data_IF_725051881079
#
_entry.id   IF_725051881079
#
_cell.length_a   1.000
_cell.length_b   1.000
_cell.length_c   1.000
_cell.angle_alpha   90.00
_cell.angle_beta   90.00
_cell.angle_gamma   90.00
#
_symmetry.space_group_name_H-M   'P 1'
#
loop_
_entity.id
_entity.type
_entity.pdbx_description
1 polymer ?
#
# COMPACT_ATOMS: atom_id res chain seq x y z
N UNK A 1 12.92 15.04 -30.73
CA UNK A 1 13.42 16.26 -29.45
C UNK A 1 13.21 15.36 -28.28
N UNK A 2 13.36 15.71 -27.23
CA UNK A 2 13.14 15.25 -26.00
C UNK A 2 11.80 15.04 -25.03
N UNK A 3 11.02 15.61 -25.93
CA UNK A 3 9.49 15.66 -25.66
C UNK A 3 8.81 14.63 -26.30
N UNK A 4 9.60 13.93 -27.14
CA UNK A 4 8.58 12.76 -27.86
C UNK A 4 8.68 11.36 -26.92
N UNK A 5 9.67 11.14 -26.51
CA UNK A 5 9.87 9.65 -25.44
C UNK A 5 8.74 9.13 -25.08
N UNK A 6 7.58 10.09 -24.27
CA UNK A 6 6.93 9.20 -23.71
C UNK A 6 5.90 9.79 -24.74
N UNK A 7 5.83 10.10 -25.75
CA UNK A 7 4.76 10.04 -26.58
C UNK A 7 4.34 9.00 -27.74
N UNK A 8 5.97 8.18 -27.13
CA UNK A 8 5.84 7.22 -28.25
C UNK A 8 5.08 6.07 -27.95
N UNK A 9 3.86 5.31 -28.49
CA UNK A 9 3.04 4.36 -27.99
C UNK A 9 4.01 3.26 -27.44
N UNK A 10 5.11 3.06 -27.66
CA UNK A 10 5.66 1.55 -27.43
C UNK A 10 6.57 1.56 -26.16
N UNK A 11 7.08 2.79 -25.72
CA UNK A 11 7.85 3.26 -24.64
C UNK A 11 6.89 3.03 -23.24
N UNK A 12 7.57 1.78 -22.54
CA UNK A 12 7.18 1.36 -21.25
C UNK A 12 7.48 2.25 -20.00
N UNK A 13 9.01 2.90 -20.14
CA UNK A 13 9.46 3.41 -19.22
C UNK A 13 9.65 5.21 -19.47
N UNK A 14 9.82 5.72 -18.20
CA UNK A 14 10.01 7.00 -18.44
C UNK A 14 11.53 7.69 -18.23
N UNK A 15 11.72 8.32 -19.06
CA UNK A 15 13.16 8.40 -19.20
C UNK A 15 13.19 9.92 -18.92
N UNK A 16 14.53 10.44 -18.77
CA UNK A 16 14.62 11.45 -18.36
C UNK A 16 15.88 12.26 -19.55
N UNK A 17 15.41 12.69 -20.66
CA UNK A 17 16.16 12.95 -21.71
C UNK A 17 17.57 13.40 -21.84
N UNK A 18 18.61 13.13 -22.64
CA UNK A 18 19.58 13.90 -22.68
C UNK A 18 20.41 14.01 -21.09
N UNK A 19 19.47 13.75 -20.31
CA UNK A 19 20.28 13.45 -18.92
C UNK A 19 21.12 12.02 -18.43
N UNK A 20 22.41 12.11 -17.43
CA UNK A 20 23.12 11.19 -17.04
C UNK A 20 22.73 11.09 -15.51
N UNK A 21 22.46 9.90 -14.88
CA UNK A 21 22.15 9.61 -13.58
C UNK A 21 23.11 10.48 -12.69
N UNK A 22 22.58 11.11 -11.46
CA UNK A 22 23.63 12.23 -10.80
C UNK A 22 23.09 11.68 -9.97
N UNK A 23 23.24 10.54 -8.89
CA UNK A 23 22.76 10.15 -7.61
C UNK A 23 22.92 10.97 -6.31
N UNK A 24 22.21 11.45 -5.85
CA UNK A 24 22.64 12.04 -4.54
C UNK A 24 23.31 11.39 -3.24
N UNK A 25 24.36 10.49 -3.45
CA UNK A 25 24.38 9.09 -2.75
C UNK A 25 25.31 8.20 -3.56
N UNK A 26 26.42 7.61 -2.67
CA UNK A 26 27.46 6.84 -3.33
C UNK A 26 27.16 6.13 -4.01
N UNK A 27 27.03 6.56 -5.37
CA UNK A 27 26.79 5.41 -6.35
C UNK A 27 27.81 4.23 -7.16
N UNK A 28 28.98 4.27 -6.19
CA UNK A 28 30.16 3.32 -6.28
C UNK A 28 29.77 1.97 -6.17
N UNK A 29 29.44 1.90 -4.49
CA UNK A 29 29.30 1.49 -3.41
C UNK A 29 30.48 0.30 -3.42
N UNK A 30 30.47 -0.96 -3.26
CA UNK A 30 31.02 -1.61 -3.45
C UNK A 30 31.95 -2.16 -4.77
N UNK A 31 31.14 -1.58 -5.89
CA UNK A 31 31.84 -1.67 -7.36
C UNK A 31 33.28 -1.68 -7.56
N UNK A 32 33.58 -1.79 -8.45
CA UNK A 32 34.99 -0.83 -9.07
C UNK A 32 34.78 0.42 -9.73
N UNK A 33 33.58 0.42 -10.08
CA UNK A 33 33.48 1.56 -10.99
C UNK A 33 32.15 2.35 -10.27
N UNK A 34 31.91 3.50 -10.63
CA UNK A 34 30.42 4.27 -10.36
C UNK A 34 29.03 3.60 -11.43
N UNK A 35 28.07 3.10 -11.26
CA UNK A 35 27.16 3.02 -11.52
C UNK A 35 27.05 4.01 -12.48
N UNK A 36 26.73 3.91 -14.01
CA UNK A 36 26.15 4.85 -14.74
C UNK A 36 24.93 4.22 -15.74
N UNK A 37 23.60 5.37 -15.83
CA UNK A 37 22.93 5.59 -16.54
C UNK A 37 22.55 6.79 -17.42
N UNK A 38 22.20 6.22 -19.01
CA UNK A 38 22.00 7.39 -19.48
C UNK A 38 21.09 6.76 -20.63
N UNK A 39 19.89 7.31 -20.95
CA UNK A 39 19.38 8.29 -20.44
C UNK A 39 18.90 7.65 -19.07
N UNK A 40 18.76 9.09 -17.79
CA UNK A 40 18.43 8.29 -16.37
C UNK A 40 16.97 8.43 -16.45
N UNK A 41 16.53 7.53 -15.88
CA UNK A 41 14.96 7.24 -15.45
C UNK A 41 14.47 7.97 -14.29
N UNK A 42 13.20 8.51 -14.55
CA UNK A 42 12.29 9.07 -13.10
C UNK A 42 12.18 7.60 -12.27
N UNK A 43 12.18 8.03 -10.87
CA UNK A 43 11.94 6.79 -10.19
C UNK A 43 10.09 6.76 -10.21
N UNK A 44 9.95 5.86 -9.37
CA UNK A 44 9.30 5.10 -9.26
C UNK A 44 8.07 6.14 -8.20
N UNK A 45 8.56 6.93 -7.46
CA UNK A 45 8.51 8.11 -6.94
C UNK A 45 8.08 9.69 -7.03
N UNK A 46 8.06 9.02 -8.29
CA UNK A 46 7.59 10.73 -8.94
C UNK A 46 8.71 11.63 -9.07
N UNK A 47 10.40 11.09 -9.00
CA UNK A 47 11.14 12.35 -8.94
C UNK A 47 11.49 11.99 -10.66
N UNK A 48 11.31 13.23 -11.44
CA UNK A 48 11.63 13.45 -12.86
C UNK A 48 12.31 13.87 -12.95
N UNK A 49 13.65 13.96 -12.43
CA UNK A 49 14.90 15.17 -12.95
C UNK A 49 16.41 13.70 -12.37
N UNK A 50 17.16 13.68 -12.64
CA UNK A 50 18.27 12.98 -12.92
C UNK A 50 19.62 13.02 -11.63
N UNK A 51 18.47 13.67 -10.43
CA UNK A 51 19.70 14.02 -9.43
C UNK A 51 18.44 12.97 -8.27
N UNK A 52 18.29 11.83 -8.24
CA UNK A 52 17.90 11.40 -6.92
C UNK A 52 18.14 11.06 -5.41
N UNK A 53 17.85 11.55 -4.90
CA UNK A 53 18.65 11.12 -3.00
C UNK A 53 18.24 9.83 -2.74
N UNK A 54 18.96 9.47 -1.31
CA UNK A 54 19.25 8.01 -1.16
C UNK A 54 17.54 7.61 -0.29
N UNK A 55 16.86 8.36 -0.44
CA UNK A 55 14.91 8.60 0.19
C UNK A 55 14.52 8.18 -1.20
N UNK A 56 14.35 8.51 -2.42
CA UNK A 56 14.54 8.58 -3.52
C UNK A 56 14.06 7.06 -4.03
N UNK A 57 13.02 6.43 -4.63
CA UNK A 57 13.21 5.09 -5.04
C UNK A 57 14.29 5.03 -5.91
N UNK A 58 15.47 5.08 -6.22
CA UNK A 58 16.30 5.11 -7.31
C UNK A 58 16.74 3.96 -7.42
N UNK A 59 16.39 2.66 -7.20
CA UNK A 59 16.79 1.61 -8.25
C UNK A 59 15.25 1.15 -8.84
N UNK A 60 13.88 1.86 -9.00
CA UNK A 60 12.84 1.42 -9.47
C UNK A 60 12.86 2.47 -10.94
N UNK A 61 12.22 2.45 -11.64
CA UNK A 61 11.74 3.04 -13.02
C UNK A 61 10.26 3.90 -12.91
N UNK A 62 10.02 4.99 -13.21
CA UNK A 62 8.35 5.27 -13.72
C UNK A 62 7.68 4.84 -15.09
N UNK A 63 6.85 3.48 -14.58
CA UNK A 63 6.09 3.34 -15.63
C UNK A 63 5.33 4.46 -16.50
N UNK A 64 5.77 4.75 -17.84
CA UNK A 64 5.01 5.76 -18.82
C UNK A 64 3.66 4.76 -18.94
N UNK A 65 2.66 5.72 -18.32
CA UNK A 65 1.17 5.65 -18.50
C UNK A 65 0.34 6.76 -19.19
N UNK A 66 1.64 7.15 -20.13
CA UNK A 66 1.20 8.28 -21.18
C UNK A 66 0.94 9.93 -20.51
N UNK A 67 1.34 10.22 -19.27
CA UNK A 67 1.37 11.26 -18.77
C UNK A 67 2.93 12.25 -18.78
N UNK A 68 2.96 13.42 -19.18
CA UNK A 68 3.51 13.98 -19.21
C UNK A 68 4.05 14.69 -18.11
N UNK A 69 4.12 14.68 -17.02
CA UNK A 69 4.91 15.06 -15.67
C UNK A 69 5.75 16.16 -15.81
N UNK A 70 6.63 16.14 -16.77
CA UNK A 70 7.65 17.35 -17.27
C UNK A 70 7.01 18.54 -17.95
N UNK A 71 6.04 18.60 -18.72
CA UNK A 71 5.30 19.27 -19.47
C UNK A 71 3.64 20.07 -19.05
N UNK A 72 3.31 19.93 -17.85
CA UNK A 72 2.40 20.55 -16.68
C UNK A 72 1.30 19.06 -16.91
N UNK A 73 1.68 17.83 -16.83
CA UNK A 73 1.00 16.84 -16.52
C UNK A 73 -0.55 16.21 -18.42
N UNK A 74 0.08 17.09 -19.43
CA UNK A 74 -0.70 16.59 -20.43
C UNK A 74 -0.88 15.04 -20.76
N UNK A 75 -1.85 14.54 -20.79
CA UNK A 75 -2.37 13.64 -21.07
C UNK A 75 -2.52 12.82 -22.24
N UNK A 76 -1.48 11.95 -22.84
CA UNK A 76 -1.45 11.23 -24.53
C UNK A 76 -2.24 10.04 -24.30
N UNK A 77 -3.43 9.88 -23.82
CA UNK A 77 -4.30 8.52 -24.04
C UNK A 77 -4.20 7.95 -25.39
N UNK A 78 -4.62 8.36 -26.75
CA UNK A 78 -5.09 8.14 -27.71
C UNK A 78 -3.78 8.11 -28.44
N UNK A 79 -3.17 7.30 -29.51
CA UNK A 79 -3.44 6.00 -29.44
C UNK A 79 -3.60 5.57 -27.70
N UNK A 80 -4.06 4.42 -27.40
CA UNK A 80 -3.76 4.01 -26.35
C UNK A 80 -2.21 3.66 -25.68
N UNK A 81 -1.22 4.00 -24.62
CA UNK A 81 -0.39 3.68 -24.30
C UNK A 81 0.21 1.78 -24.03
N UNK A 82 0.86 1.59 -24.89
CA UNK A 82 1.27 0.04 -24.91
C UNK A 82 1.22 -0.77 -23.48
N UNK A 83 2.27 0.28 -22.20
CA UNK A 83 1.93 -0.11 -21.04
C UNK A 83 0.57 -0.25 -20.10
N UNK A 84 -0.72 -0.13 -21.04
CA UNK A 84 -2.28 -0.34 -20.64
C UNK A 84 -2.34 -1.43 -21.31
N UNK A 85 -1.79 -1.70 -22.10
CA UNK A 85 -1.81 -3.25 -22.57
C UNK A 85 -1.43 -4.25 -22.24
N UNK A 86 -0.02 -4.11 -21.66
CA UNK A 86 0.87 -4.63 -20.96
C UNK A 86 0.46 -5.19 -19.54
N UNK A 87 -0.39 -3.95 -18.99
CA UNK A 87 -0.73 -4.19 -17.61
C UNK A 87 -2.04 -4.85 -17.14
N UNK A 88 -2.69 -4.48 -18.40
CA UNK A 88 -4.18 -4.99 -18.57
C UNK A 88 -3.42 -6.71 -18.60
N UNK A 89 -2.86 -7.15 -19.89
CA UNK A 89 -2.44 -8.62 -19.77
C UNK A 89 -2.17 -9.46 -18.14
N UNK A 90 -0.92 -8.73 -17.85
CA UNK A 90 -1.05 -8.88 -16.30
C UNK A 90 -1.96 -9.24 -15.22
N UNK A 91 -3.06 -8.49 -15.40
CA UNK A 91 -4.43 -8.47 -14.94
C UNK A 91 -5.06 -9.20 -15.01
N UNK A 92 -5.13 -9.42 -16.38
CA UNK A 92 -5.74 -10.79 -16.71
C UNK A 92 -5.19 -12.29 -16.32
N UNK A 93 -3.90 -12.05 -16.87
CA UNK A 93 -2.99 -13.46 -16.03
C UNK A 93 -3.15 -14.10 -14.80
N UNK A 94 -3.18 -13.02 -13.59
CA UNK A 94 -3.22 -13.14 -12.36
C UNK A 94 -5.05 -13.35 -12.31
N UNK A 95 -6.00 -12.90 -13.00
CA UNK A 95 -7.55 -12.92 -12.64
C UNK A 95 -7.46 -14.82 -12.89
N UNK A 96 -6.59 -14.70 -14.05
CA UNK A 96 -6.97 -16.43 -14.69
C UNK A 96 -6.42 -17.91 -13.68
N UNK A 97 -5.90 -17.39 -13.04
CA UNK A 97 -5.46 -18.02 -11.76
C UNK A 97 -6.12 -18.26 -10.35
N UNK A 98 -7.70 -17.92 -10.62
CA UNK A 98 -8.87 -17.73 -9.19
C UNK A 98 -8.30 -17.11 -8.11
N UNK A 99 -7.53 -15.84 -7.97
CA UNK A 99 -7.24 -14.99 -6.97
C UNK A 99 -8.64 -14.01 -6.71
N UNK A 100 -8.93 -13.83 -5.08
CA UNK A 100 -9.96 -12.96 -5.07
C UNK A 100 -10.25 -11.38 -5.59
N UNK A 101 -9.01 -11.24 -5.64
CA UNK A 101 -9.44 -9.63 -5.86
C UNK A 101 -7.22 -8.91 -6.30
N UNK A 102 -7.23 -7.90 -6.21
CA UNK A 102 -6.05 -7.15 -6.71
C UNK A 102 -6.26 -6.12 -5.22
N UNK A 103 -4.87 -6.10 -4.86
CA UNK A 103 -4.46 -4.73 -4.21
C UNK A 103 -3.76 -3.94 -4.58
N UNK A 104 -3.83 -2.91 -5.25
CA UNK A 104 -2.98 -2.03 -6.27
C UNK A 104 -2.18 -1.10 -5.11
N UNK A 105 -1.22 -1.19 -4.88
CA UNK A 105 -0.08 -0.59 -4.70
C UNK A 105 0.12 1.12 -5.20
N UNK A 106 0.22 2.02 -4.73
CA UNK A 106 0.48 2.99 -4.94
C UNK A 106 -0.73 4.05 -5.78
N UNK A 107 -2.06 3.31 -6.18
CA UNK A 107 -2.99 3.58 -7.06
C UNK A 107 -3.08 4.52 -7.75
N UNK A 108 -2.84 5.80 -6.54
CA UNK A 108 -3.08 7.16 -7.00
C UNK A 108 -1.59 8.08 -8.19
N UNK A 109 -0.57 6.89 -8.11
CA UNK A 109 0.17 7.71 -8.83
C UNK A 109 0.18 6.92 -9.91
N UNK A 110 -1.19 5.74 -10.60
CA UNK A 110 -1.19 5.66 -11.98
C UNK A 110 -2.36 6.71 -12.63
N UNK A 111 -2.60 6.91 -13.27
CA UNK A 111 -3.93 7.91 -13.99
C UNK A 111 -5.20 6.96 -13.54
N UNK A 112 -5.68 8.01 -13.74
CA UNK A 112 -7.67 7.13 -12.97
C UNK A 112 -8.11 6.96 -14.49
N UNK A 113 -7.77 7.36 -15.58
CA UNK A 113 -8.28 7.05 -17.04
C UNK A 113 -7.63 5.44 -17.38
N UNK A 114 -6.40 5.13 -16.93
CA UNK A 114 -6.10 3.60 -16.75
C UNK A 114 -6.61 2.35 -16.10
N UNK A 115 -7.31 3.39 -14.92
CA UNK A 115 -8.35 1.85 -14.06
C UNK A 115 -9.92 2.13 -14.38
N UNK A 116 -10.47 3.10 -14.90
CA UNK A 116 -11.44 3.38 -15.77
C UNK A 116 -11.74 2.38 -16.74
N UNK A 117 -10.12 2.34 -17.58
CA UNK A 117 -9.86 1.74 -19.04
C UNK A 117 -9.90 0.12 -18.67
N UNK A 118 -9.30 -0.46 -17.20
CA UNK A 118 -8.52 -1.75 -17.28
C UNK A 118 -9.68 -2.08 -16.29
N UNK A 119 -9.94 -2.09 -15.34
CA UNK A 119 -10.95 -2.62 -14.17
C UNK A 119 -12.22 -3.08 -14.84
N UNK A 120 -13.19 -2.50 -15.67
CA UNK A 120 -14.21 -3.08 -16.34
C UNK A 120 -14.10 -4.28 -17.16
N UNK A 121 -12.80 -4.35 -17.87
CA UNK A 121 -12.52 -5.35 -18.78
C UNK A 121 -12.26 -6.26 -18.25
N UNK A 122 -11.24 -6.52 -17.09
CA UNK A 122 -10.84 -7.58 -16.26
C UNK A 122 -12.54 -8.13 -15.42
N UNK A 123 -13.01 -7.24 -14.73
CA UNK A 123 -14.82 -7.31 -14.18
C UNK A 123 -15.25 -8.51 -15.26
N UNK A 124 -15.63 -7.83 -16.54
CA UNK A 124 -16.59 -8.26 -17.88
C UNK A 124 -16.08 -9.74 -17.81
N UNK A 125 -14.99 -10.43 -17.34
CA UNK A 125 -14.46 -11.93 -17.41
C UNK A 125 -14.57 -12.76 -16.28
N UNK A 126 -13.71 -11.53 -15.04
CA UNK A 126 -14.35 -12.27 -13.68
C UNK A 126 -14.69 -11.05 -12.49
N UNK A 127 -16.18 -11.01 -12.81
CA UNK A 127 -16.97 -10.23 -12.25
C UNK A 127 -17.09 -10.28 -10.71
N UNK A 128 -16.49 -11.63 -10.41
CA UNK A 128 -16.14 -11.37 -8.54
C UNK A 128 -15.28 -10.89 -8.13
N UNK A 129 -14.43 -10.38 -8.74
CA UNK A 129 -12.67 -9.95 -8.79
C UNK A 129 -12.57 -8.54 -7.80
N UNK A 130 -12.15 -8.69 -6.69
CA UNK A 130 -12.06 -7.03 -5.76
C UNK A 130 -10.95 -6.38 -6.21
N UNK A 131 -11.36 -4.81 -6.30
CA UNK A 131 -10.10 -4.17 -6.42
C UNK A 131 -10.13 -3.21 -5.57
N UNK A 132 -8.91 -2.94 -4.89
CA UNK A 132 -8.80 -2.22 -3.70
C UNK A 132 -6.96 -1.79 -3.91
N UNK A 133 -7.59 0.33 -3.89
CA UNK A 133 -6.60 1.01 -4.49
C UNK A 133 -6.03 1.62 -2.78
N UNK A 134 -4.95 1.62 -2.63
CA UNK A 134 -4.22 2.54 -1.72
C UNK A 134 -3.59 3.65 -2.69
N UNK A 135 -5.16 4.55 -1.63
CA UNK A 135 -5.12 5.98 -2.15
C UNK A 135 -4.98 7.10 -0.64
N UNK A 136 -4.42 8.15 -0.43
CA UNK A 136 -4.02 8.85 0.71
C UNK A 136 -4.46 10.22 0.31
N UNK A 137 -4.98 10.77 -0.97
CA UNK A 137 -5.54 11.94 -1.01
C UNK A 137 -6.91 12.13 -0.85
N UNK A 138 -7.64 12.18 0.18
CA UNK A 138 -8.97 12.18 0.45
C UNK A 138 -9.66 12.92 -0.67
N UNK A 139 -8.76 13.86 -1.53
CA UNK A 139 -9.56 14.42 -2.34
C UNK A 139 -9.92 13.46 -3.85
N UNK A 140 -9.31 12.77 -3.18
CA UNK A 140 -9.44 11.49 -4.89
C UNK A 140 -9.94 10.43 -4.49
N UNK A 141 -10.58 10.62 -3.48
CA UNK A 141 -11.17 8.97 -2.79
C UNK A 141 -12.41 8.83 -4.14
N UNK A 142 -13.06 9.78 -4.29
CA UNK A 142 -14.24 9.84 -5.41
C UNK A 142 -13.87 9.47 -6.61
N UNK A 143 -13.04 10.15 -6.93
CA UNK A 143 -12.04 9.92 -8.59
C UNK A 143 -11.61 8.34 -8.76
N UNK A 144 -11.41 8.02 -7.75
CA UNK A 144 -10.61 6.40 -7.92
C UNK A 144 -11.36 5.40 -7.37
N UNK A 145 -12.80 5.95 -6.58
CA UNK A 145 -14.03 4.89 -6.48
C UNK A 145 -14.85 4.92 -7.93
N UNK A 146 -15.20 6.11 -8.18
CA UNK A 146 -16.38 6.26 -9.38
C UNK A 146 -16.20 5.90 -10.36
N UNK A 147 -14.72 6.98 -11.07
CA UNK A 147 -14.41 6.62 -12.56
C UNK A 147 -13.44 5.51 -12.47
N UNK A 148 -12.42 5.43 -11.70
CA UNK A 148 -11.69 4.37 -11.41
C UNK A 148 -11.91 2.64 -11.22
N UNK A 149 -13.19 2.85 -10.57
CA UNK A 149 -14.04 1.89 -10.66
C UNK A 149 -13.51 0.54 -9.88
N UNK A 150 -12.94 1.10 -8.78
CA UNK A 150 -12.18 0.57 -7.44
C UNK A 150 -13.30 0.06 -6.49
N UNK A 151 -13.40 -0.86 -5.83
CA UNK A 151 -14.54 -1.93 -4.93
C UNK A 151 -13.83 -1.08 -3.73
N UNK A 152 -13.09 -0.63 -2.92
CA UNK A 152 -12.87 -0.57 -1.95
C UNK A 152 -11.37 0.52 -2.09
N UNK A 153 -11.05 1.36 -1.07
CA UNK A 153 -9.95 2.22 -0.68
C UNK A 153 -9.33 2.25 0.68
N UNK A 154 -8.33 2.27 0.76
CA UNK A 154 -7.68 1.96 2.25
C UNK A 154 -7.83 3.70 3.36
N UNK A 155 -8.29 3.03 4.15
CA UNK A 155 -8.97 4.46 5.42
C UNK A 155 -7.63 4.53 5.77
N UNK A 156 -6.24 5.14 5.06
CA UNK A 156 -5.34 5.29 5.72
C UNK A 156 -5.34 6.67 6.61
N UNK A 157 -5.75 8.07 6.01
CA UNK A 157 -5.33 9.22 6.56
C UNK A 157 -6.52 9.66 7.30
N UNK A 158 -7.81 8.81 7.29
CA UNK A 158 -8.71 9.52 7.98
C UNK A 158 -8.78 8.44 9.04
N UNK A 159 -9.67 7.40 8.78
CA UNK A 159 -9.52 6.90 10.45
C UNK A 159 -8.25 5.83 10.89
N UNK A 160 -7.49 5.53 10.23
CA UNK A 160 -5.96 4.52 10.88
C UNK A 160 -6.04 5.86 11.48
N UNK A 161 -5.23 6.90 11.30
CA UNK A 161 -4.19 7.99 11.34
C UNK A 161 -5.17 8.81 12.75
N UNK A 162 -6.22 8.94 12.67
CA UNK A 162 -7.12 9.39 14.22
C UNK A 162 -7.21 7.47 15.22
N UNK A 163 -7.42 6.74 15.00
CA UNK A 163 -7.06 5.91 15.72
C UNK A 163 -5.71 5.84 16.55
N UNK A 164 -4.72 5.75 15.58
CA UNK A 164 -3.53 5.88 16.08
C UNK A 164 -2.79 6.61 16.90
N UNK A 165 -3.57 8.02 16.94
CA UNK A 165 -3.24 9.64 17.69
C UNK A 165 -4.05 9.01 18.35
N UNK A 166 -5.47 8.90 18.79
CA UNK A 166 -6.07 8.34 20.18
C UNK A 166 -5.60 7.40 21.04
N UNK A 167 -4.55 6.17 20.24
CA UNK A 167 -4.23 5.13 21.22
C UNK A 167 -2.83 5.84 21.63
N UNK A 168 -2.05 6.43 20.88
CA UNK A 168 -1.02 6.85 21.51
C UNK A 168 -1.27 8.59 22.58
N UNK A 169 -2.60 9.04 22.47
CA UNK A 169 -3.03 10.11 23.76
C UNK A 169 -2.48 11.07 23.37
N UNK A 170 -2.32 11.27 21.31
CA UNK A 170 -2.07 13.21 20.91
C UNK A 170 -3.39 13.57 20.79
N UNK A 171 -4.49 12.32 20.74
CA UNK A 171 -5.84 13.08 19.86
C UNK A 171 -7.39 12.67 20.86
N UNK A 172 -8.66 13.50 21.05
CA UNK A 172 -9.38 13.04 21.67
C UNK A 172 -10.78 12.03 20.66
N UNK A 173 -11.04 10.73 21.47
CA UNK A 173 -12.23 10.21 20.99
C UNK A 173 -13.14 10.81 20.08
N UNK A 174 -13.33 11.86 20.71
CA UNK A 174 -14.37 12.62 19.70
C UNK A 174 -13.80 12.75 17.96
N UNK A 175 -12.43 12.96 17.45
CA UNK A 175 -12.25 12.84 16.14
C UNK A 175 -12.75 11.55 15.72
N UNK A 176 -12.93 10.74 16.02
CA UNK A 176 -13.55 9.29 15.39
C UNK A 176 -14.69 9.99 14.78
N UNK A 177 -15.95 11.21 15.16
CA UNK A 177 -16.91 11.08 14.73
C UNK A 177 -16.38 12.44 13.34
N UNK A 178 -15.61 12.86 13.49
CA UNK A 178 -14.88 14.21 12.46
C UNK A 178 -14.14 12.84 10.96
N UNK A 179 -13.49 12.12 11.11
CA UNK A 179 -12.62 11.25 10.07
C UNK A 179 -13.97 10.56 9.50
N UNK A 180 -15.38 9.81 10.53
CA UNK A 180 -16.07 8.92 9.49
C UNK A 180 -17.05 10.16 9.13
N UNK A 181 -17.21 11.13 9.17
CA UNK A 181 -18.48 12.12 8.56
C UNK A 181 -17.59 12.89 7.41
N UNK A 182 -16.30 12.86 7.49
CA UNK A 182 -15.20 13.75 5.92
C UNK A 182 -15.70 12.44 4.96
N UNK A 183 -15.87 11.30 5.37
CA UNK A 183 -16.03 10.11 4.20
C UNK A 183 -17.08 10.64 2.85
N UNK A 184 -18.16 11.62 3.63
CA UNK A 184 -19.62 11.85 2.87
C UNK A 184 -20.17 10.95 1.70
N UNK A 185 -20.65 9.52 2.68
CA UNK A 185 -20.89 8.62 2.63
C UNK A 185 -20.32 7.69 1.32
N UNK A 186 -19.10 7.56 1.40
CA UNK A 186 -18.23 6.28 0.94
C UNK A 186 -17.58 5.52 2.05
N UNK A 187 -18.46 5.58 3.13
CA UNK A 187 -17.87 4.93 4.56
C UNK A 187 -17.84 3.40 4.12
N UNK A 188 -18.76 3.16 3.49
CA UNK A 188 -18.80 1.75 2.72
C UNK A 188 -17.88 1.05 2.23
N UNK A 189 -17.30 1.45 1.52
CA UNK A 189 -16.32 1.84 0.23
C UNK A 189 -14.88 2.00 1.13
N UNK A 190 -14.88 1.96 2.09
CA UNK A 190 -13.36 2.07 2.65
C UNK A 190 -12.79 0.71 3.69
N UNK A 191 -11.97 0.17 3.58
CA UNK A 191 -10.78 -1.02 3.86
C UNK A 191 -10.46 -0.64 5.13
N UNK A 192 -10.99 -0.93 6.45
CA UNK A 192 -10.47 -0.46 7.58
C UNK A 192 -8.83 -1.45 8.03
N UNK A 193 -7.86 -0.92 8.87
CA UNK A 193 -6.61 -1.55 9.49
C UNK A 193 -6.25 -0.57 10.40
N UNK A 194 -6.11 -1.68 11.55
CA UNK A 194 -4.90 -0.76 12.28
C UNK A 194 -3.08 -1.25 12.29
N UNK A 195 -2.75 -2.05 11.32
CA UNK A 195 -1.18 -2.75 11.03
C UNK A 195 -1.45 -3.13 9.58
N UNK A 196 -0.60 -2.72 8.71
CA UNK A 196 -0.05 -3.08 7.77
C UNK A 196 1.25 -3.59 7.40
N UNK A 197 2.13 -3.47 6.31
CA UNK A 197 3.63 -3.66 6.10
C UNK A 197 3.96 -2.52 6.18
N UNK A 198 3.51 -1.30 6.00
CA UNK A 198 3.85 0.15 6.26
C UNK A 198 4.22 0.68 7.46
N UNK A 199 3.26 0.01 8.47
CA UNK A 199 2.90 0.79 9.11
C UNK A 199 3.44 0.26 11.04
N UNK A 200 3.78 0.92 11.52
CA UNK A 200 4.31 0.36 12.95
C UNK A 200 2.86 -0.46 13.59
N UNK A 201 3.66 -1.93 14.15
CA UNK A 201 2.88 -2.87 14.85
C UNK A 201 2.74 -1.73 15.93
N UNK A 202 0.90 -2.33 16.66
CA UNK A 202 0.70 -1.63 17.57
C UNK A 202 1.41 -2.25 18.71
N UNK A 203 2.13 -3.37 19.25
CA UNK A 203 2.00 -3.75 19.91
C UNK A 203 4.23 -2.98 20.21
N UNK A 204 4.31 -2.17 19.41
CA UNK A 204 5.90 -1.61 19.21
C UNK A 204 6.18 -0.28 20.17
N UNK A 205 6.93 -0.28 20.08
CA UNK A 205 7.66 0.85 21.44
C UNK A 205 6.95 2.45 20.52
N UNK A 206 7.04 2.79 19.21
CA UNK A 206 6.74 3.19 18.03
C UNK A 206 5.56 3.35 17.69
N UNK A 207 4.54 2.99 18.91
CA UNK A 207 2.81 2.94 18.54
C UNK A 207 2.28 3.25 19.84
N UNK A 208 1.89 2.40 20.62
CA UNK A 208 1.16 1.54 21.62
C UNK A 208 2.20 1.47 22.66
N UNK A 209 3.07 0.45 22.29
CA UNK A 209 4.00 -0.35 23.24
C UNK A 209 3.34 -1.77 24.06
N UNK A 210 1.72 -1.81 23.95
CA UNK A 210 0.75 -2.75 24.30
C UNK A 210 -0.08 -2.81 23.26
N UNK A 211 -0.65 -3.94 23.07
CA UNK A 211 -1.20 -4.66 21.88
C UNK A 211 -2.64 -4.28 22.49
N UNK A 212 -3.26 -4.14 24.14
CA UNK A 212 -4.22 -4.38 24.49
C UNK A 212 -4.56 -3.42 23.98
N UNK A 213 -4.02 -1.73 24.51
CA UNK A 213 -4.47 -0.23 24.42
C UNK A 213 -5.25 -0.28 23.25
N UNK A 214 -5.30 -0.67 22.08
CA UNK A 214 -5.57 -0.54 20.64
C UNK A 214 -7.30 -1.68 20.53
N UNK A 215 -7.81 -2.39 21.98
CA UNK A 215 -8.69 -3.10 21.52
C UNK A 215 -9.89 -2.07 21.57
N UNK A 216 -10.00 -1.10 21.69
CA UNK A 216 -11.12 0.20 21.68
C UNK A 216 -11.21 0.50 19.87
N UNK A 217 -9.95 0.91 19.31
CA UNK A 217 -10.05 1.42 17.84
C UNK A 217 -9.73 0.01 17.33
N UNK A 218 -9.56 -1.70 17.49
CA UNK A 218 -10.55 -2.84 16.78
C UNK A 218 -11.80 -2.71 16.91
N UNK A 219 -12.16 -2.52 18.07
CA UNK A 219 -13.45 -2.72 18.00
C UNK A 219 -14.41 -1.25 16.71
N UNK A 220 -13.65 -0.15 16.94
CA UNK A 220 -14.42 0.46 16.27
C UNK A 220 -14.48 0.50 14.57
N UNK A 221 -12.82 -0.24 14.50
CA UNK A 221 -12.48 -0.39 12.78
C UNK A 221 -13.55 -1.50 12.45
N UNK A 222 -14.12 -2.46 13.46
CA UNK A 222 -14.62 -3.69 12.79
C UNK A 222 -15.98 -3.43 13.02
N UNK A 223 -16.46 -2.68 14.20
CA UNK A 223 -17.62 -2.98 14.02
C UNK A 223 -18.73 -1.61 14.04
N UNK A 224 -17.90 -0.06 13.26
CA UNK A 224 -18.61 1.49 13.43
C UNK A 224 -19.75 1.10 11.77
N UNK A 225 -19.09 0.12 10.80
CA UNK A 225 -19.83 -0.22 9.65
C UNK A 225 -19.73 -1.58 9.06
N UNK A 226 -20.66 -1.23 8.10
CA UNK A 226 -20.54 -2.82 7.18
C UNK A 226 -18.98 -3.24 6.36
N UNK A 227 -18.11 -2.36 6.34
CA UNK A 227 -16.98 -2.27 5.76
C UNK A 227 -15.91 -3.56 5.85
N UNK A 228 -14.92 -3.64 5.00
CA UNK A 228 -14.04 -4.69 5.38
C UNK A 228 -13.08 -4.21 6.26
N UNK A 229 -12.46 -5.21 6.98
CA UNK A 229 -11.44 -4.69 8.04
C UNK A 229 -10.12 -5.86 7.42
N UNK A 230 -9.11 -4.99 7.38
CA UNK A 230 -7.98 -6.43 7.15
C UNK A 230 -7.23 -6.20 8.23
N UNK A 231 -6.39 -7.76 8.52
CA UNK A 231 -5.89 -7.88 9.80
C UNK A 231 -4.56 -8.37 9.19
N UNK A 232 -3.17 -7.83 9.96
CA UNK A 232 -1.81 -8.19 9.39
C UNK A 232 -0.98 -9.12 9.95
N UNK A 233 -0.89 -9.57 9.23
CA UNK A 233 -0.43 -11.47 10.61
C UNK A 233 0.31 -10.66 11.43
N UNK A 234 -0.19 -11.50 12.67
CA UNK A 234 0.43 -11.92 13.83
C UNK A 234 -0.13 -10.10 14.71
N UNK A 235 -1.04 -9.45 14.02
CA UNK A 235 -1.14 -8.47 14.85
C UNK A 235 -1.89 -9.04 15.84
N UNK A 236 -3.26 -10.16 16.00
CA UNK A 236 -4.17 -10.93 16.64
C UNK A 236 -2.81 -11.42 18.12
N UNK A 237 -2.01 -12.01 17.66
CA UNK A 237 -0.55 -12.36 18.48
C UNK A 237 -0.24 -11.51 19.50
N UNK A 238 -0.12 -9.48 18.50
CA UNK A 238 0.77 -8.82 19.40
C UNK A 238 2.24 -8.97 19.25
N UNK A 239 2.26 -9.25 17.70
CA UNK A 239 3.82 -8.69 17.18
C UNK A 239 4.35 -7.70 17.38
N UNK A 240 5.72 -7.66 17.79
CA UNK A 240 5.98 -6.59 18.24
C UNK A 240 6.96 -5.56 17.01
N UNK A 241 7.39 -6.55 16.21
CA UNK A 241 7.99 -5.52 15.10
C UNK A 241 9.27 -5.03 15.49
N UNK A 242 10.12 -5.49 16.36
CA UNK A 242 10.88 -4.47 16.84
C UNK A 242 12.40 -5.77 16.94
N UNK A 243 12.54 -6.18 15.62
CA UNK A 243 13.12 -6.37 15.80
C UNK A 243 14.35 -6.28 14.14
N UNK A 244 14.73 -6.64 12.91
CA UNK A 244 15.30 -5.61 11.74
C UNK A 244 14.11 -5.65 10.94
N UNK A 245 13.39 -6.48 11.16
CA UNK A 245 12.00 -6.40 9.82
C UNK A 245 11.75 -5.35 9.73
N UNK A 246 12.00 -4.13 9.98
CA UNK A 246 11.92 -2.71 9.42
C UNK A 246 12.28 -2.41 8.10
N UNK A 247 11.67 -0.83 8.05
CA UNK A 247 12.19 -0.72 6.66
C UNK A 247 13.44 0.10 7.14
N UNK A 248 13.72 1.07 8.45
CA UNK A 248 15.15 0.81 8.73
C UNK A 248 15.76 0.11 9.89
N UNK A 249 15.69 -1.01 9.63
CA UNK A 249 16.28 -2.04 10.99
C UNK A 249 15.08 -1.93 12.06
N UNK A 250 15.24 -1.55 13.10
CA UNK A 250 14.39 -1.58 13.94
C UNK A 250 13.71 -0.51 14.37
N UNK A 251 12.00 -0.48 13.45
CA UNK A 251 11.92 1.11 13.51
C UNK A 251 9.97 0.50 13.92
N UNK A 252 9.83 -0.82 14.37
CA UNK A 252 8.63 -1.42 14.86
C UNK A 252 7.41 -1.93 13.99
N UNK A 253 8.43 -1.58 12.67
CA UNK A 253 7.04 -2.55 11.46
C UNK A 253 8.16 -3.05 11.26
N UNK A 254 6.90 -4.61 10.36
CA UNK A 254 7.38 -5.73 9.52
C UNK A 254 7.01 -5.30 8.16
N UNK A 255 7.99 -5.54 7.27
CA UNK A 255 7.77 -5.30 5.97
C UNK A 255 7.69 -6.54 4.76
N UNK A 256 6.90 -6.45 4.06
CA UNK A 256 6.98 -7.18 3.21
C UNK A 256 8.14 -7.42 1.83
N UNK A 257 9.40 -6.37 2.22
CA UNK A 257 10.23 -6.33 1.31
C UNK A 257 11.61 -7.46 1.30
N UNK A 258 11.90 -8.09 2.29
CA UNK A 258 12.46 -9.53 2.50
C UNK A 258 11.56 -10.74 3.37
N UNK A 259 12.36 -11.56 3.22
CA UNK A 259 11.93 -12.86 4.20
C UNK A 259 12.11 -12.48 5.66
N UNK A 260 10.92 -12.77 6.26
CA UNK A 260 11.04 -12.20 7.64
C UNK A 260 10.61 -13.45 8.69
N UNK A 261 11.42 -14.36 9.71
CA UNK A 261 10.40 -15.48 10.32
C UNK A 261 10.25 -14.60 11.91
N UNK A 262 8.87 -14.00 11.89
CA UNK A 262 7.87 -13.45 13.26
C UNK A 262 7.58 -14.21 13.89
N UNK A 263 7.83 -14.54 15.19
CA UNK A 263 7.78 -15.46 16.18
C UNK A 263 6.35 -15.78 16.71
N UNK A 264 5.74 -14.49 16.31
CA UNK A 264 4.36 -15.26 16.77
C UNK A 264 3.83 -15.81 16.31
N UNK A 265 4.07 -16.38 14.73
CA UNK A 265 3.42 -16.98 13.92
C UNK A 265 4.23 -17.88 13.76
N UNK A 266 5.74 -18.18 14.36
CA UNK A 266 5.90 -19.37 14.73
C UNK A 266 5.55 -20.62 15.62
N UNK A 267 5.35 -19.73 16.59
CA UNK A 267 5.02 -19.87 18.05
C UNK A 267 3.13 -20.49 17.35
N UNK A 268 2.32 -20.02 16.90
CA UNK A 268 0.79 -20.32 16.52
C UNK A 268 1.05 -21.30 15.46
N UNK A 269 2.20 -21.09 14.57
CA UNK A 269 2.30 -22.79 13.64
C UNK A 269 2.46 -24.05 14.37
N UNK A 270 3.60 -24.27 15.25
CA UNK A 270 3.66 -24.57 16.15
C UNK A 270 4.54 -26.03 15.45
N UNK A 271 5.32 -25.66 14.20
CA UNK A 271 5.70 -27.37 13.40
C UNK A 271 4.63 -27.93 12.50
N UNK A 272 3.00 -26.68 12.50
CA UNK A 272 2.21 -27.51 11.77
C UNK A 272 1.58 -27.98 12.13
N UNK A 273 0.99 -28.05 13.64
CA UNK A 273 0.36 -28.77 14.54
C UNK A 273 -0.98 -27.09 14.43
N UNK A 274 -0.58 -26.48 14.63
CA UNK A 274 -1.64 -24.68 14.89
C UNK A 274 -2.45 -25.44 15.71
N UNK A 275 -2.21 -25.44 16.77
CA UNK A 275 -3.11 -26.01 18.34
C UNK A 275 -2.47 -24.76 19.08
N UNK A 276 -1.74 -23.48 19.08
CA UNK A 276 -1.55 -22.58 20.32
C UNK A 276 -0.62 -22.50 21.25
N UNK A 277 -0.05 -23.99 21.50
CA UNK A 277 0.65 -24.50 22.62
C UNK A 277 1.51 -23.89 22.83
N UNK A 278 2.59 -23.11 21.58
CA UNK A 278 3.31 -22.64 21.92
C UNK A 278 3.17 -20.77 22.11
N UNK A 279 2.23 -20.44 22.33
CA UNK A 279 1.40 -19.00 22.47
C UNK A 279 1.88 -18.71 23.84
N UNK A 280 2.24 -17.80 24.09
CA UNK A 280 1.84 -17.01 25.54
C UNK A 280 0.94 -17.39 25.94
N UNK A 281 0.58 -17.26 27.39
CA UNK A 281 -1.34 -16.67 27.80
C UNK A 281 -1.45 -15.59 27.23
N UNK A 282 -0.47 -14.52 27.31
CA UNK A 282 -1.19 -13.03 26.83
C UNK A 282 -1.21 -13.30 25.55
N UNK A 283 -0.54 -13.91 24.98
CA UNK A 283 -0.81 -13.95 22.93
C UNK A 283 -2.51 -15.00 22.87
N UNK A 284 -2.78 -15.82 23.66
CA UNK A 284 -3.51 -16.87 23.88
C UNK A 284 -5.51 -16.25 24.05
N UNK A 285 -4.99 -14.78 24.87
CA UNK A 285 -5.77 -14.35 25.43
C UNK A 285 -5.91 -12.91 24.85
N UNK A 286 -5.31 -12.60 24.13
CA UNK A 286 -5.62 -11.40 22.95
C UNK A 286 -6.21 -11.64 21.64
N UNK A 287 -5.59 -12.97 21.03
CA UNK A 287 -5.97 -13.75 20.16
C UNK A 287 -7.47 -14.24 20.55
N UNK A 288 -8.27 -14.82 21.59
CA UNK A 288 -9.68 -14.75 21.84
C UNK A 288 -10.53 -13.65 21.91
N UNK A 289 -9.77 -12.03 22.47
CA UNK A 289 -10.59 -10.98 22.14
C UNK A 289 -10.75 -10.57 20.30
N UNK A 290 -9.48 -10.94 19.61
CA UNK A 290 -9.84 -10.19 18.23
C UNK A 290 -10.73 -11.84 17.72
N UNK A 291 -10.44 -12.80 18.13
CA UNK A 291 -11.36 -13.89 17.67
C UNK A 291 -12.96 -13.51 17.83
N UNK A 292 -13.68 -13.34 19.41
CA UNK A 292 -14.99 -13.08 19.77
C UNK A 292 -15.29 -11.41 18.68
N UNK A 293 -14.46 -9.98 18.35
CA UNK A 293 -14.96 -9.37 17.76
C UNK A 293 -14.76 -9.65 16.35
N UNK A 294 -14.18 -10.21 15.74
CA UNK A 294 -14.43 -10.49 14.35
C UNK A 294 -15.25 -11.78 13.69
N UNK A 295 -15.63 -12.20 14.80
CA UNK A 295 -17.30 -13.30 14.55
C UNK A 295 -18.36 -12.43 15.32
N UNK A 296 -18.57 -11.87 15.49
CA UNK A 296 -19.41 -10.80 16.13
C UNK A 296 -20.29 -9.74 14.97
N UNK A 297 -19.56 -9.55 13.96
CA UNK A 297 -19.50 -8.81 12.74
C UNK A 297 -19.81 -9.57 11.51
#
# INVERSE_FOLDING_TARGET
AASDVYKRQYNNFYYIPQSELHGQFDMKGAAAEPYKEFPAKATGNNRFDAYPNINDWYETVKLNYGVDYQNGGTCHFNPIPDTWNKMLDILMFWAEKHIDGFRCDMAEMVPVEFWEWAIPQVKAKYPALLFIAEVYNPKEYGNYLFRGKFDYLYDKVGLYDTLRAIVCGNESATAITRAWQSLGGIEKRMLNFLENHDEQRIASDFFASNPRKAIPALIVSACMNVNPMMIYFGQEFGELGMDSEGFSGRDGRTTIFDYWSVDTIRRWRNGGKFDGKMLTDNQKHLYGIYQRILTSV
#
